data_IF_576958585018
#
_entry.id   IF_576958585018
#
_cell.length_a   1.000
_cell.length_b   1.000
_cell.length_c   1.000
_cell.angle_alpha   90.00
_cell.angle_beta   90.00
_cell.angle_gamma   90.00
#
_symmetry.space_group_name_H-M   'P 1'
#
loop_
_entity.id
_entity.type
_entity.pdbx_description
1 polymer ?
#
# COMPACT_ATOMS: atom_id res chain seq x y z
N UNK A 1 19.38 24.06 13.33
CA UNK A 1 18.90 22.45 13.06
C UNK A 1 18.89 22.09 11.61
N UNK A 2 19.72 20.49 10.99
CA UNK A 2 19.56 20.38 9.73
C UNK A 2 18.38 19.76 9.35
N UNK A 3 18.13 19.36 8.32
CA UNK A 3 17.30 18.90 7.64
C UNK A 3 17.29 17.06 7.82
N UNK A 4 16.18 16.80 7.77
CA UNK A 4 16.07 14.88 7.99
C UNK A 4 16.15 14.61 6.60
N UNK A 5 17.60 13.49 6.65
CA UNK A 5 18.16 13.35 5.05
C UNK A 5 17.19 11.91 4.80
N UNK A 6 16.11 11.65 5.49
CA UNK A 6 15.60 10.30 5.01
C UNK A 6 15.38 10.32 4.19
N UNK A 7 14.69 11.47 3.55
CA UNK A 7 14.07 11.66 2.14
C UNK A 7 15.04 11.47 0.74
N UNK A 8 16.33 12.09 1.40
CA UNK A 8 17.54 12.10 0.22
C UNK A 8 17.75 10.67 0.19
N UNK A 9 17.92 9.73 1.36
CA UNK A 9 18.47 8.31 1.11
C UNK A 9 17.28 7.28 0.61
N UNK A 10 16.16 7.51 0.56
CA UNK A 10 14.88 7.13 -0.27
C UNK A 10 15.00 7.52 -1.62
N UNK A 11 15.29 8.38 -1.87
CA UNK A 11 15.75 9.00 -3.39
C UNK A 11 16.54 8.47 -3.91
N UNK A 12 17.64 8.23 -3.47
CA UNK A 12 19.31 8.09 -4.11
C UNK A 12 19.30 6.24 -3.82
N UNK A 13 18.55 5.83 -3.33
CA UNK A 13 18.66 3.96 -3.09
C UNK A 13 18.39 3.63 -4.16
N UNK A 14 19.16 2.42 -4.57
CA UNK A 14 18.58 1.62 -5.74
C UNK A 14 17.81 0.60 -5.70
N UNK A 15 17.71 -0.07 -4.09
CA UNK A 15 17.45 -1.05 -3.62
C UNK A 15 17.07 -1.01 -2.28
N UNK A 16 16.14 -1.29 -1.29
CA UNK A 16 15.75 -1.22 -0.18
C UNK A 16 15.83 -2.30 0.45
N UNK A 17 16.36 -2.69 1.54
CA UNK A 17 16.53 -4.25 2.58
C UNK A 17 15.75 -3.66 3.90
N UNK A 18 14.49 -4.30 4.35
CA UNK A 18 13.41 -3.98 5.36
C UNK A 18 13.16 -5.11 6.20
N UNK A 19 13.21 -4.81 7.36
CA UNK A 19 12.65 -6.37 8.49
C UNK A 19 10.76 -6.50 8.45
N UNK A 20 10.50 -7.39 8.32
CA UNK A 20 9.54 -7.73 8.76
C UNK A 20 7.84 -6.96 9.49
N UNK A 21 8.40 -6.37 10.59
CA UNK A 21 8.21 -5.98 11.59
C UNK A 21 7.57 -4.43 11.29
N UNK A 22 7.58 -3.65 9.75
CA UNK A 22 7.25 -2.40 9.97
C UNK A 22 6.62 -2.41 8.96
N UNK A 23 5.17 -1.76 8.39
CA UNK A 23 4.48 -1.70 7.48
C UNK A 23 4.61 -0.38 7.16
N UNK A 24 5.15 0.59 7.99
CA UNK A 24 5.49 2.00 7.39
C UNK A 24 6.64 2.37 7.19
N UNK A 25 8.01 1.51 6.60
CA UNK A 25 8.83 1.35 6.20
C UNK A 25 8.75 1.00 5.23
N UNK A 26 8.10 -0.34 5.04
CA UNK A 26 7.48 -0.94 3.49
C UNK A 26 6.69 -0.16 3.13
N UNK A 27 6.19 0.68 3.80
CA UNK A 27 5.13 1.52 2.38
C UNK A 27 5.91 2.81 1.57
N UNK A 28 7.06 3.12 2.87
CA UNK A 28 8.29 4.62 2.16
C UNK A 28 8.85 3.50 1.17
N UNK A 29 9.42 2.55 1.58
CA UNK A 29 10.06 1.88 0.14
C UNK A 29 9.58 1.55 -0.72
N UNK A 30 7.95 1.78 -1.05
CA UNK A 30 7.38 0.73 -1.91
C UNK A 30 7.19 2.01 -2.80
N UNK A 31 6.93 3.50 -2.34
CA UNK A 31 6.64 4.75 -3.04
C UNK A 31 7.80 4.80 -4.04
N UNK A 32 9.17 4.45 -3.96
CA UNK A 32 10.31 4.78 -4.84
C UNK A 32 9.78 3.84 -6.20
N UNK A 33 9.47 2.79 -5.82
CA UNK A 33 9.43 1.89 -7.01
C UNK A 33 10.35 1.00 -7.48
N UNK A 34 11.31 1.26 -6.23
CA UNK A 34 12.39 0.47 -6.27
C UNK A 34 12.45 -1.09 -5.59
N UNK A 35 13.08 -1.73 -6.28
CA UNK A 35 13.39 -3.01 -5.49
C UNK A 35 13.12 -3.08 -3.83
N UNK A 36 12.72 -4.06 -3.40
CA UNK A 36 12.35 -3.93 -1.68
C UNK A 36 12.19 -5.11 -1.47
N UNK A 37 13.33 -5.68 -0.59
CA UNK A 37 13.48 -7.18 -0.36
C UNK A 37 13.60 -7.31 1.85
N UNK A 38 12.60 -7.83 1.78
CA UNK A 38 12.10 -8.32 2.92
C UNK A 38 12.87 -9.13 3.98
N UNK A 39 14.05 -8.70 4.70
CA UNK A 39 14.29 -9.33 6.01
C UNK A 39 13.14 -10.24 6.93
N UNK A 40 13.30 -11.76 6.78
CA UNK A 40 11.74 -12.17 8.20
C UNK A 40 12.80 -12.16 9.33
N UNK A 41 11.95 -11.97 10.45
CA UNK A 41 12.82 -12.26 12.08
C UNK A 41 11.76 -13.00 12.33
N UNK A 42 12.25 -13.92 13.32
CA UNK A 42 11.37 -14.46 14.25
C UNK A 42 10.28 -13.83 15.04
N UNK A 43 9.09 -14.45 14.96
CA UNK A 43 8.38 -13.72 16.28
C UNK A 43 7.01 -13.07 15.36
N UNK A 44 7.05 -12.81 14.16
CA UNK A 44 6.05 -11.97 13.27
C UNK A 44 4.58 -12.30 13.99
N UNK A 45 3.65 -11.54 13.79
CA UNK A 45 1.92 -11.59 13.94
C UNK A 45 1.13 -11.11 12.60
N UNK A 46 0.29 -12.37 12.51
CA UNK A 46 -0.65 -12.80 11.26
C UNK A 46 -1.11 -11.53 10.74
N UNK A 47 -1.03 -10.30 11.41
CA UNK A 47 -1.52 -9.04 11.11
C UNK A 47 -0.24 -8.78 9.72
N UNK A 48 1.21 -8.87 9.91
CA UNK A 48 2.05 -8.59 9.33
C UNK A 48 2.54 -9.33 8.25
N UNK A 49 2.01 -10.38 8.46
CA UNK A 49 2.20 -11.93 7.60
C UNK A 49 0.83 -11.52 6.36
N UNK A 50 -0.47 -11.12 6.79
CA UNK A 50 -1.45 -10.89 5.49
C UNK A 50 -0.45 -9.58 4.41
N UNK A 51 -0.07 -8.29 5.07
CA UNK A 51 0.55 -7.71 4.56
C UNK A 51 1.48 -7.88 4.15
N UNK A 52 2.34 -8.56 4.29
CA UNK A 52 3.80 -9.17 3.53
C UNK A 52 2.65 -9.95 2.29
N UNK A 53 1.73 -10.53 2.74
CA UNK A 53 1.27 -11.51 1.68
C UNK A 53 0.86 -10.73 0.83
N UNK A 54 0.43 -9.47 1.02
CA UNK A 54 -0.62 -8.17 -0.35
C UNK A 54 0.62 -8.13 -0.86
N UNK A 55 1.81 -7.61 -0.21
CA UNK A 55 2.98 -7.03 -0.99
C UNK A 55 3.50 -7.70 -1.83
N UNK A 56 4.02 -9.20 -1.29
CA UNK A 56 4.27 -9.93 -2.20
C UNK A 56 3.88 -10.36 -3.54
N UNK A 57 2.50 -11.02 -3.24
CA UNK A 57 1.12 -10.73 -4.62
C UNK A 57 1.10 -9.55 -5.74
N UNK A 58 1.46 -8.50 -5.66
CA UNK A 58 1.26 -6.98 -5.66
C UNK A 58 3.20 -6.94 -5.85
N UNK A 59 4.01 -8.12 -6.34
CA UNK A 59 5.42 -8.25 -7.06
C UNK A 59 5.93 -6.80 -6.31
N UNK A 60 5.92 -6.23 -5.11
CA UNK A 60 5.97 -4.97 -4.45
C UNK A 60 7.49 -5.49 -3.87
N UNK A 61 7.37 -6.60 -3.07
CA UNK A 61 8.57 -7.12 -2.26
C UNK A 61 9.04 -8.48 -2.37
N UNK A 62 10.35 -9.06 -2.13
CA UNK A 62 10.35 -10.28 -2.49
C UNK A 62 11.50 -10.33 -1.03
N UNK A 63 11.25 -11.98 -0.86
CA UNK A 63 12.31 -12.52 0.63
C UNK A 63 13.65 -12.19 -0.08
N UNK A 64 14.01 -11.76 1.05
CA UNK A 64 15.94 -11.41 0.76
C UNK A 64 16.46 -12.96 0.37
N UNK A 65 17.43 -13.29 -0.64
CA UNK A 65 17.82 -14.50 -1.35
C UNK A 65 19.33 -14.68 -0.94
N UNK A 66 19.90 -13.73 -0.39
CA UNK A 66 21.83 -13.56 -0.25
C UNK A 66 22.14 -12.52 -1.33
N UNK A 67 20.68 -12.38 -2.41
CA UNK A 67 21.86 -11.05 -3.57
C UNK A 67 20.42 -9.61 -3.69
N UNK A 68 20.91 -9.27 -3.70
CA UNK A 68 20.48 -7.70 -4.18
C UNK A 68 20.24 -7.82 -5.67
N UNK A 69 18.46 -8.62 -5.63
CA UNK A 69 17.97 -8.41 -7.37
C UNK A 69 17.64 -6.78 -7.66
N UNK A 70 17.42 -7.17 -8.58
CA UNK A 70 16.55 -5.31 -9.78
C UNK A 70 15.70 -6.14 -10.10
N UNK A 71 14.45 -5.28 -10.23
CA UNK A 71 12.95 -5.54 -10.79
C UNK A 71 12.27 -4.20 -10.44
N UNK A 72 10.83 -3.86 -10.82
CA UNK A 72 10.49 -2.55 -11.15
C UNK A 72 8.80 -3.14 -10.57
N UNK A 73 7.99 -2.52 -10.08
CA UNK A 73 6.80 -2.52 -10.26
C UNK A 73 5.93 -0.75 -9.94
N UNK A 74 4.64 -0.96 -10.63
CA UNK A 74 3.91 0.22 -10.34
C UNK A 74 3.83 0.43 -8.70
N UNK A 75 4.26 2.16 -8.77
CA UNK A 75 4.45 3.05 -7.59
C UNK A 75 2.52 2.74 -7.02
N UNK A 76 2.33 2.19 -6.06
CA UNK A 76 1.12 2.05 -5.09
C UNK A 76 0.69 3.71 -5.01
N UNK A 77 -1.14 3.64 -5.79
CA UNK A 77 -1.79 4.81 -5.16
C UNK A 77 -2.92 4.39 -4.47
N UNK A 78 -2.77 4.12 -3.14
CA UNK A 78 -3.87 3.54 -1.98
C UNK A 78 -4.65 4.41 -1.75
N UNK A 79 -4.23 5.64 -1.68
CA UNK A 79 -4.97 7.36 -1.69
C UNK A 79 -6.32 7.37 -2.97
N UNK A 80 -5.96 7.38 -4.03
CA UNK A 80 -6.66 6.98 -5.14
C UNK A 80 -7.77 5.94 -5.48
N UNK A 81 -7.18 5.06 -4.75
CA UNK A 81 -7.98 3.46 -5.05
C UNK A 81 -8.67 3.58 -3.99
N UNK A 82 -8.58 4.21 -2.53
CA UNK A 82 -9.47 3.99 -1.72
C UNK A 82 -10.52 5.28 -1.46
N UNK A 83 -10.51 6.15 -2.46
CA UNK A 83 -11.32 7.67 -2.88
C UNK A 83 -12.32 6.87 -4.08
N UNK A 84 -11.41 6.15 -4.51
CA UNK A 84 -12.58 5.82 -5.93
C UNK A 84 -13.90 4.73 -5.33
N UNK A 85 -12.94 3.70 -4.18
CA UNK A 85 -14.25 2.33 -3.67
C UNK A 85 -15.25 3.47 -2.74
N UNK A 86 -14.83 4.53 -1.55
CA UNK A 86 -15.60 5.35 -0.99
C UNK A 86 -16.92 5.78 -1.89
N UNK A 87 -16.42 6.11 -3.23
CA UNK A 87 -17.39 7.42 -4.16
C UNK A 87 -18.49 6.48 -4.33
N UNK A 88 -18.05 5.52 -4.60
CA UNK A 88 -18.69 3.89 -5.14
C UNK A 88 -19.48 3.35 -4.35
N UNK A 89 -19.39 3.55 -2.93
CA UNK A 89 -19.97 3.11 -1.80
C UNK A 89 -21.17 4.36 -1.83
N UNK A 90 -20.94 5.27 -1.78
CA UNK A 90 -21.54 6.49 -1.39
C UNK A 90 -22.34 6.55 -2.40
N UNK A 91 -22.34 7.00 -3.57
CA UNK A 91 -23.28 6.72 -5.05
C UNK A 91 -24.39 4.87 -4.75
N UNK A 92 -23.89 4.47 -4.43
CA UNK A 92 -24.67 2.79 -4.08
C UNK A 92 -25.64 2.93 -2.71
N UNK A 93 -25.29 3.48 -2.26
CA UNK A 93 -26.11 4.25 -0.78
C UNK A 93 -27.65 5.01 -1.28
N UNK A 94 -26.73 6.16 -1.80
CA UNK A 94 -27.79 7.30 -2.37
C UNK A 94 -28.78 6.51 -3.45
N UNK A 95 -28.25 5.56 -4.28
CA UNK A 95 -29.42 5.00 -5.36
C UNK A 95 -30.43 4.12 -4.74
N UNK A 96 -30.08 3.72 -3.12
CA UNK A 96 -30.68 2.54 -2.63
C UNK A 96 -31.92 3.94 -1.92
N UNK A 97 -31.16 4.62 -1.30
CA UNK A 97 -32.67 5.59 -0.73
C UNK A 97 -33.69 6.32 -1.47
N UNK A 98 -33.09 6.53 -2.37
CA UNK A 98 -33.79 7.15 -3.51
C UNK A 98 -34.89 6.47 -3.66
N UNK A 99 -34.52 5.11 -3.97
CA UNK A 99 -36.06 3.88 -4.72
C UNK A 99 -36.48 3.18 -3.23
N UNK A 100 -36.66 4.24 -2.07
CA UNK A 100 -37.07 3.86 -0.91
C UNK A 100 -38.18 5.07 -0.58
N UNK A 101 -38.45 6.09 -1.29
CA UNK A 101 -39.28 7.03 -1.35
C UNK A 101 -40.56 7.05 -1.80
N UNK A 102 -41.41 6.83 -1.23
CA UNK A 102 -42.70 6.92 -2.45
C UNK A 102 -43.09 8.08 -2.83
N UNK A 103 -43.37 7.77 -4.01
CA UNK A 103 -43.54 9.03 -4.90
C UNK A 103 -44.86 10.09 -4.30
N UNK A 104 -44.33 11.53 -4.24
CA UNK A 104 -44.73 12.73 -3.92
C UNK A 104 -45.83 12.38 -5.24
N UNK A 105 -46.79 12.78 -5.53
CA UNK A 105 -47.69 13.28 -6.56
C UNK A 105 -48.30 14.32 -6.40
N UNK A 106 -46.96 15.24 -6.76
CA UNK A 106 -48.00 16.78 -6.95
C UNK A 106 -49.20 16.60 -8.11
N UNK A 107 -50.39 16.08 -7.38
CA UNK A 107 -51.69 16.57 -8.27
C UNK A 107 -51.96 18.11 -8.73
#
# INVERSE_FOLDING_TARGET
>A
SGDNPYFAYLALADAFMVTADSVSMICEAAATGNPVHIFDLDGGNAKFARFHAVMQTAGITRPFSGQIEAWCYPIPDDTARAGTALRELVLKRLRRRQRHLPGIRFG
#
